data_IF_309452669853
#
_entry.id   IF_309452669853
#
_cell.length_a   1.000
_cell.length_b   1.000
_cell.length_c   1.000
_cell.angle_alpha   90.00
_cell.angle_beta   90.00
_cell.angle_gamma   90.00
#
_symmetry.space_group_name_H-M   'P 1'
#
loop_
_entity.id
_entity.type
_entity.pdbx_description
1 polymer ?
#
# COMPACT_ATOMS: atom_id res chain seq x y z
N UNK A 1 7.15 -14.44 -6.66
CA UNK A 1 7.68 -13.44 -6.04
C UNK A 1 8.89 -13.59 -4.85
N UNK A 2 8.74 -14.06 -3.88
CA UNK A 2 9.67 -14.81 -2.67
C UNK A 2 10.68 -15.40 -3.58
N UNK A 3 10.74 -16.47 -4.66
CA UNK A 3 12.05 -17.14 -5.02
C UNK A 3 12.69 -15.76 -5.80
N UNK A 4 12.04 -15.14 -6.67
CA UNK A 4 13.02 -14.45 -7.24
C UNK A 4 13.34 -13.18 -6.39
N UNK A 5 13.71 -12.96 -5.32
CA UNK A 5 13.51 -12.10 -4.18
C UNK A 5 15.18 -13.05 -3.46
N UNK A 6 15.09 -14.24 -3.41
CA UNK A 6 16.13 -15.10 -2.58
C UNK A 6 17.08 -15.03 -3.77
N UNK A 7 17.29 -14.97 -4.87
CA UNK A 7 18.12 -14.95 -5.71
C UNK A 7 18.86 -13.76 -5.81
N UNK A 8 18.46 -12.43 -5.26
CA UNK A 8 19.17 -11.27 -5.12
C UNK A 8 20.54 -11.07 -4.60
N UNK A 9 21.59 -10.57 -4.65
CA UNK A 9 22.64 -10.69 -3.97
C UNK A 9 22.59 -9.85 -3.22
N UNK A 10 22.11 -8.27 -2.98
CA UNK A 10 22.09 -7.47 -2.42
C UNK A 10 20.83 -8.11 -0.59
N UNK A 11 20.34 -8.99 -1.32
CA UNK A 11 19.26 -9.64 -0.12
C UNK A 11 19.52 -10.72 0.78
N UNK A 12 21.30 -11.31 0.36
CA UNK A 12 21.53 -12.31 1.25
C UNK A 12 21.73 -12.05 2.71
N UNK A 13 21.61 -11.53 3.18
CA UNK A 13 21.10 -10.90 4.85
C UNK A 13 20.00 -10.91 5.63
N UNK A 14 19.07 -11.35 4.52
CA UNK A 14 17.68 -11.39 4.73
C UNK A 14 16.91 -12.78 4.77
N UNK A 15 15.81 -12.86 5.81
CA UNK A 15 15.40 -14.06 5.70
C UNK A 15 14.15 -13.92 4.97
N UNK A 16 13.40 -14.71 4.81
CA UNK A 16 12.13 -14.64 3.29
C UNK A 16 11.57 -15.92 4.00
N UNK A 17 9.99 -15.51 4.41
CA UNK A 17 9.03 -16.37 5.01
C UNK A 17 7.55 -15.86 4.24
N UNK A 18 6.84 -17.60 3.32
CA UNK A 18 5.62 -16.98 3.38
C UNK A 18 5.04 -17.53 4.57
N UNK A 19 4.02 -15.65 4.52
CA UNK A 19 3.10 -15.77 6.11
C UNK A 19 1.88 -14.62 5.25
N UNK A 20 0.72 -15.15 6.26
CA UNK A 20 -0.49 -14.61 6.15
C UNK A 20 0.00 -13.19 6.69
N UNK A 21 -0.63 -11.80 6.00
CA UNK A 21 -0.32 -10.81 6.83
C UNK A 21 -1.32 -10.45 8.26
N UNK A 22 -2.81 -11.21 7.91
CA UNK A 22 -3.78 -11.37 9.04
C UNK A 22 -3.22 -12.66 10.40
N UNK A 23 -2.27 -13.37 9.58
CA UNK A 23 -2.03 -14.56 11.19
C UNK A 23 -0.01 -14.79 10.90
N UNK A 24 0.78 -13.85 11.42
CA UNK A 24 2.10 -13.55 11.25
C UNK A 24 2.88 -15.05 12.24
N UNK A 25 3.55 -15.93 11.56
CA UNK A 25 3.96 -16.68 12.52
C UNK A 25 5.38 -16.42 13.54
N UNK A 26 5.11 -15.06 13.65
CA UNK A 26 6.49 -14.04 14.72
C UNK A 26 5.89 -14.44 16.21
N UNK A 27 6.92 -14.20 17.20
CA UNK A 27 6.55 -14.15 18.59
C UNK A 27 5.93 -12.50 18.67
N UNK A 28 5.59 -12.30 19.67
CA UNK A 28 5.15 -10.88 20.25
C UNK A 28 6.57 -10.16 20.35
N UNK A 29 6.09 -8.86 20.11
CA UNK A 29 7.82 -7.92 20.10
C UNK A 29 8.70 -8.37 20.04
N UNK A 30 8.85 -9.75 18.59
CA UNK A 30 9.93 -9.69 17.47
C UNK A 30 10.82 -8.79 17.37
N UNK A 31 9.74 -7.41 16.61
CA UNK A 31 10.62 -6.90 15.49
C UNK A 31 10.73 -5.17 16.06
N UNK A 32 11.26 -4.51 15.68
CA UNK A 32 11.89 -3.43 16.25
C UNK A 32 11.29 -2.25 15.49
N UNK A 33 10.85 -2.35 13.81
CA UNK A 33 9.72 -1.78 13.57
C UNK A 33 9.09 -2.97 12.01
N UNK A 34 8.05 -2.58 11.58
CA UNK A 34 7.40 -3.01 10.50
C UNK A 34 6.87 -2.16 9.22
N UNK A 35 7.47 -2.56 8.48
CA UNK A 35 7.17 -1.87 6.85
C UNK A 35 6.09 -2.83 5.97
N UNK A 36 4.84 -2.37 5.76
CA UNK A 36 3.80 -2.95 4.65
C UNK A 36 3.97 -1.63 3.23
N UNK A 37 4.54 -2.44 2.14
CA UNK A 37 4.18 -0.92 1.19
C UNK A 37 3.65 -1.98 -0.03
N UNK A 38 2.63 -1.63 -0.45
CA UNK A 38 1.63 -1.01 -1.30
C UNK A 38 0.66 -2.33 -1.12
N UNK A 39 0.37 -3.07 0.37
CA UNK A 39 -0.50 -4.70 0.53
C UNK A 39 -1.77 -4.16 1.40
N UNK A 40 -1.55 -3.49 2.51
CA UNK A 40 -2.79 -3.05 3.13
C UNK A 40 -3.86 -2.94 2.82
N UNK A 41 -4.41 -2.17 1.18
CA UNK A 41 -5.94 -2.07 0.97
C UNK A 41 -6.24 -3.36 0.13
N UNK A 42 -5.26 -4.52 -0.27
CA UNK A 42 -5.39 -6.14 -0.88
C UNK A 42 -6.15 -6.74 0.47
N UNK A 43 -6.37 -6.67 1.37
CA UNK A 43 -6.04 -7.61 2.51
C UNK A 43 -8.02 -7.51 2.85
N UNK A 44 -8.17 -8.76 3.12
CA UNK A 44 -9.35 -8.75 3.14
C UNK A 44 -10.19 -7.91 4.37
N UNK A 45 -9.19 -7.78 5.62
CA UNK A 45 -9.55 -7.34 6.80
C UNK A 45 -8.32 -6.73 7.40
N UNK A 46 -7.98 -5.27 7.24
CA UNK A 46 -6.98 -4.59 6.90
C UNK A 46 -6.39 -4.68 8.29
N UNK A 47 -7.58 -4.18 9.59
CA UNK A 47 -7.45 -3.38 10.73
C UNK A 47 -6.70 -5.06 11.53
N UNK A 48 -7.34 -6.65 11.13
CA UNK A 48 -6.57 -7.20 11.63
C UNK A 48 -5.23 -8.06 10.91
N UNK A 49 -4.82 -7.61 10.17
CA UNK A 49 -3.21 -7.22 9.46
C UNK A 49 -2.35 -6.31 10.51
N UNK A 50 -3.43 -5.39 10.71
CA UNK A 50 -2.55 -4.21 11.13
C UNK A 50 -2.57 -4.65 12.65
N UNK A 51 -3.16 -5.65 13.14
CA UNK A 51 -3.30 -6.04 15.09
C UNK A 51 -2.17 -7.43 15.01
N UNK A 52 -2.37 -7.35 14.24
CA UNK A 52 -1.15 -8.66 13.71
C UNK A 52 0.19 -8.02 13.71
N UNK A 53 0.53 -6.74 12.81
CA UNK A 53 1.71 -5.75 13.07
C UNK A 53 2.16 -5.74 14.36
N UNK A 54 0.99 -5.09 14.96
CA UNK A 54 1.08 -4.31 16.50
C UNK A 54 1.67 -4.93 17.04
N UNK A 55 1.41 -6.39 17.20
CA UNK A 55 1.37 -7.87 17.90
C UNK A 55 2.73 -7.75 17.96
N UNK A 56 3.32 -8.29 17.01
CA UNK A 56 4.91 -8.65 16.16
C UNK A 56 6.06 -7.35 16.65
N UNK A 57 5.16 -6.46 16.66
CA UNK A 57 6.63 -5.43 17.23
C UNK A 57 6.59 -5.00 18.76
N UNK A 58 7.66 -4.50 19.02
CA UNK A 58 8.24 -4.23 20.43
C UNK A 58 7.40 -2.61 20.45
N UNK A 59 7.06 -2.78 22.13
CA UNK A 59 6.27 -1.34 22.80
C UNK A 59 7.67 -0.38 22.32
N UNK A 60 7.16 0.85 22.17
CA UNK A 60 7.69 1.82 21.47
C UNK A 60 8.14 1.51 20.17
N UNK A 61 8.10 0.43 19.07
CA UNK A 61 8.06 0.39 17.63
C UNK A 61 7.47 1.22 16.93
N UNK A 62 7.65 1.59 15.52
CA UNK A 62 6.97 2.25 14.26
C UNK A 62 6.54 0.67 13.82
N UNK A 63 5.02 1.15 13.20
CA UNK A 63 4.39 0.68 11.41
C UNK A 63 4.76 1.78 10.22
N UNK A 64 4.93 1.31 9.68
CA UNK A 64 4.78 2.02 8.42
C UNK A 64 4.04 1.65 7.48
N UNK A 65 2.90 1.94 6.77
CA UNK A 65 1.78 1.43 5.53
C UNK A 65 2.29 2.66 4.68
N UNK A 66 2.22 1.90 3.33
CA UNK A 66 2.53 2.78 2.16
C UNK A 66 1.18 2.05 1.67
N UNK A 67 0.40 3.02 0.96
CA UNK A 67 -0.75 3.35 0.17
C UNK A 67 -1.32 4.14 -1.05
N UNK A 68 -2.11 3.69 -1.86
CA UNK A 68 -1.92 4.27 -2.70
C UNK A 68 -3.54 4.84 -2.38
N UNK A 69 -3.97 6.39 -2.85
CA UNK A 69 -5.27 7.21 -2.45
C UNK A 69 -5.92 7.61 -3.53
N UNK A 70 -7.31 7.32 -3.12
CA UNK A 70 -8.21 7.88 -4.18
C UNK A 70 -8.19 8.67 -5.70
N UNK A 71 -8.08 8.89 -6.05
CA UNK A 71 -7.62 9.26 -7.59
C UNK A 71 -8.69 10.46 -7.56
N UNK A 72 -8.62 12.17 -7.61
CA UNK A 72 -9.64 12.97 -7.35
C UNK A 72 -10.75 13.00 -8.91
N UNK A 73 -10.62 12.93 -9.78
CA UNK A 73 -11.15 12.90 -10.64
C UNK A 73 -11.93 12.02 -10.60
N UNK A 74 -13.16 12.55 -10.72
CA UNK A 74 -14.74 11.60 -10.33
C UNK A 74 -15.16 10.21 -11.72
N UNK A 75 -14.61 10.83 -12.24
CA UNK A 75 -14.99 9.86 -13.88
C UNK A 75 -13.70 8.42 -13.61
N UNK A 76 -12.13 8.81 -13.28
CA UNK A 76 -11.38 8.19 -13.02
C UNK A 76 -11.53 7.09 -12.04
N UNK A 77 -12.26 8.01 -10.78
CA UNK A 77 -12.48 7.03 -9.64
C UNK A 77 -13.61 6.14 -9.38
N UNK A 78 -14.33 6.56 -10.43
CA UNK A 78 -15.75 5.19 -10.57
C UNK A 78 -14.91 4.37 -11.53
N UNK A 79 -13.93 4.85 -12.81
CA UNK A 79 -13.40 3.25 -13.58
C UNK A 79 -12.28 2.58 -12.75
N UNK A 80 -11.45 3.29 -11.85
CA UNK A 80 -10.19 2.62 -10.90
C UNK A 80 -10.84 1.82 -9.97
N UNK A 81 -12.37 2.34 -9.35
CA UNK A 81 -12.61 1.43 -8.04
C UNK A 81 -13.42 0.42 -8.48
N UNK A 82 -13.31 0.54 -9.98
CA UNK A 82 -13.89 -0.93 -10.96
C UNK A 82 -12.90 -1.74 -10.95
N UNK A 83 -11.47 -1.56 -10.64
CA UNK A 83 -10.16 -2.29 -11.21
C UNK A 83 -9.85 -2.85 -9.37
N UNK A 84 -9.64 -2.02 -8.69
CA UNK A 84 -8.44 -1.81 -7.51
C UNK A 84 -9.01 -1.01 -6.32
N UNK A 85 -8.88 -1.20 -5.18
CA UNK A 85 -9.37 -0.57 -4.03
C UNK A 85 -8.87 0.04 -3.54
N UNK A 86 -9.02 1.76 -3.45
CA UNK A 86 -8.40 3.02 -3.45
C UNK A 86 -9.19 3.61 -2.16
N UNK A 87 -8.75 3.22 -0.88
CA UNK A 87 -9.27 3.52 0.17
C UNK A 87 -8.88 5.43 0.36
N UNK A 88 -9.75 5.89 0.94
CA UNK A 88 -9.65 7.05 1.41
C UNK A 88 -8.53 7.57 2.23
N UNK A 89 -8.08 8.66 2.79
CA UNK A 89 -7.07 9.19 3.34
C UNK A 89 -7.35 8.40 5.26
N UNK A 90 -8.82 9.01 5.48
CA UNK A 90 -9.42 8.62 6.42
C UNK A 90 -9.91 7.40 6.76
N UNK A 91 -10.10 6.70 6.16
CA UNK A 91 -10.14 4.93 5.65
C UNK A 91 -8.44 4.22 6.32
N UNK A 92 -7.61 4.89 5.85
CA UNK A 92 -6.15 4.20 6.43
C UNK A 92 -6.23 5.03 7.75
N UNK A 93 -6.24 6.24 8.13
CA UNK A 93 -6.04 6.40 9.28
C UNK A 93 -7.12 6.00 10.74
N UNK A 94 -8.55 5.64 10.13
CA UNK A 94 -9.33 4.96 10.64
C UNK A 94 -8.83 3.13 10.98
N UNK A 95 -8.28 2.92 10.19
CA UNK A 95 -7.90 1.18 10.57
C UNK A 95 -6.59 1.34 11.16
N UNK A 96 -5.48 2.38 11.30
CA UNK A 96 -4.72 2.49 12.58
C UNK A 96 -5.31 2.75 13.79
N UNK A 97 -6.25 3.61 14.07
CA UNK A 97 -6.97 3.70 15.37
C UNK A 97 -7.29 2.38 15.48
N UNK A 98 -8.38 2.24 15.03
CA UNK A 98 -9.05 0.46 15.74
C UNK A 98 -8.05 0.16 16.01
N UNK A 99 -7.40 -0.15 15.09
CA UNK A 99 -5.98 -1.39 15.36
C UNK A 99 -5.56 -0.93 16.61
N UNK A 100 -5.18 0.35 17.21
CA UNK A 100 -4.79 0.49 18.79
C UNK A 100 -3.59 1.54 18.68
N UNK A 101 -2.83 1.62 17.41
CA UNK A 101 -2.01 2.39 17.31
C UNK A 101 -2.16 4.02 17.74
N UNK A 102 -1.47 4.28 18.51
CA UNK A 102 -1.04 5.79 18.99
C UNK A 102 0.05 6.69 17.74
N UNK A 103 0.36 8.23 18.09
CA UNK A 103 1.09 9.33 17.43
C UNK A 103 0.96 8.80 15.49
N UNK A 104 -0.71 8.57 15.33
CA UNK A 104 -0.67 8.30 13.65
C UNK A 104 -0.10 9.44 12.91
N UNK A 105 1.43 9.57 12.30
CA UNK A 105 1.18 10.21 11.35
C UNK A 105 0.75 9.96 9.78
N UNK A 106 0.68 10.94 8.83
CA UNK A 106 0.95 10.84 7.77
C UNK A 106 1.90 11.72 6.68
N UNK A 107 2.58 11.21 5.76
CA UNK A 107 3.17 11.79 4.82
C UNK A 107 2.70 11.45 3.40
N UNK A 108 2.71 12.43 2.39
CA UNK A 108 1.59 12.13 1.04
C UNK A 108 3.15 12.33 0.04
N UNK A 109 2.74 11.35 -0.79
CA UNK A 109 3.30 11.40 -1.88
C UNK A 109 2.74 11.88 -2.79
N UNK A 110 3.46 13.54 -3.41
CA UNK A 110 2.68 13.94 -4.29
C UNK A 110 3.44 14.31 -5.76
N UNK A 111 2.85 14.73 -7.36
CA UNK A 111 3.83 14.69 -8.14
C UNK A 111 3.84 15.51 -8.49
N UNK A 112 5.69 15.87 -8.91
CA UNK A 112 6.10 17.37 -9.25
C UNK A 112 5.37 18.31 -9.74
N UNK A 113 4.87 17.79 -10.86
CA UNK A 113 4.06 18.34 -12.00
C UNK A 113 2.61 19.22 -11.77
N UNK A 114 1.89 18.33 -10.90
CA UNK A 114 0.55 19.29 -10.41
C UNK A 114 0.36 19.37 -9.03
N UNK A 115 0.90 18.70 -7.86
CA UNK A 115 1.53 18.48 -6.54
C UNK A 115 0.16 17.78 -5.91
N UNK A 116 -0.99 17.02 -6.98
CA UNK A 116 -1.86 16.01 -6.80
C UNK A 116 -1.34 14.78 -5.82
N UNK A 117 -1.24 14.57 -4.72
CA UNK A 117 -1.00 13.35 -3.55
C UNK A 117 -2.02 12.69 -4.25
N UNK A 118 -0.78 11.18 -4.69
CA UNK A 118 -1.53 10.31 -5.04
C UNK A 118 -1.36 8.70 -4.17
N UNK A 119 -0.46 8.87 -3.68
CA UNK A 119 0.06 7.74 -2.41
C UNK A 119 0.23 8.57 -1.48
N UNK A 120 0.19 7.67 -0.01
CA UNK A 120 0.06 8.05 1.66
C UNK A 120 1.31 6.78 1.93
N UNK A 121 2.00 7.65 2.97
CA UNK A 121 2.71 7.15 3.84
C UNK A 121 2.28 7.10 5.31
N UNK A 122 1.54 6.35 6.22
CA UNK A 122 0.69 6.14 7.33
C UNK A 122 2.17 5.61 8.85
N UNK A 123 2.57 6.32 9.42
CA UNK A 123 3.27 5.43 10.61
C UNK A 123 2.12 5.87 11.54
N UNK A 124 1.93 4.49 12.82
CA UNK A 124 1.30 3.88 13.84
C UNK A 124 2.52 3.93 14.51
N UNK A 125 2.72 4.34 15.99
CA UNK A 125 3.67 3.64 16.98
C UNK A 125 2.80 2.81 18.04
N UNK A 126 3.35 1.77 18.57
CA UNK A 126 2.82 0.82 19.86
C UNK A 126 3.13 1.70 21.01
N UNK A 127 2.05 2.28 21.28
CA UNK A 127 2.62 2.61 22.71
C UNK A 127 3.03 2.06 23.89
N UNK A 128 3.96 2.27 24.65
CA UNK A 128 4.38 1.65 25.96
C UNK A 128 3.22 1.71 26.79
N UNK A 129 2.48 0.14 27.37
CA UNK A 129 1.25 0.16 28.18
C UNK A 129 -0.36 -0.25 26.95
N UNK A 130 0.01 -0.43 25.87
CA UNK A 130 -1.27 -1.06 24.73
C UNK A 130 -1.29 -2.41 25.20
N UNK A 131 -2.84 -3.14 25.18
CA UNK A 131 -2.75 -4.19 25.52
C UNK A 131 -2.51 -4.88 24.09
N UNK A 132 -2.17 -6.31 24.70
CA UNK A 132 -0.91 -7.38 23.70
C UNK A 132 -2.73 -8.01 22.63
N UNK A 133 -2.62 -7.48 21.66
CA UNK A 133 -3.52 -8.46 20.44
C UNK A 133 -3.12 -9.36 20.81
N UNK A 134 -4.78 -10.46 20.53
CA UNK A 134 -4.44 -11.94 20.50
C UNK A 134 -4.28 -12.26 18.87
N UNK A 135 -3.66 -13.14 19.27
CA UNK A 135 -2.80 -13.77 17.86
C UNK A 135 -3.74 -13.89 17.06
N UNK A 136 -4.09 -13.84 16.09
CA UNK A 136 -5.36 -14.02 14.59
C UNK A 136 -5.34 -15.67 14.24
N UNK A 137 -6.10 -16.13 14.68
CA UNK A 137 -5.85 -17.52 13.67
C UNK A 137 -6.01 -17.55 12.18
N UNK A 138 -4.91 -18.43 11.58
CA UNK A 138 -4.74 -18.15 10.26
C UNK A 138 -6.17 -18.63 9.46
N UNK A 139 -6.61 -17.78 8.54
CA UNK A 139 -7.25 -17.80 7.72
C UNK A 139 -8.26 -19.15 7.31
N UNK A 140 -9.43 -20.02 7.09
CA UNK A 140 -9.48 -21.11 7.10
C UNK A 140 -9.18 -21.32 4.58
N UNK A 141 -8.34 -22.34 4.82
CA UNK A 141 -7.97 -22.33 2.79
C UNK A 141 -8.88 -21.78 2.14
N UNK A 142 -9.21 -20.91 1.69
CA UNK A 142 -10.15 -20.32 0.77
C UNK A 142 -9.82 -21.20 -0.32
N UNK A 143 -10.88 -22.41 -0.29
CA UNK A 143 -10.60 -23.26 -1.33
C UNK A 143 -11.56 -23.01 -2.35
N UNK A 144 -12.27 -22.06 -2.75
CA UNK A 144 -13.69 -22.05 -3.57
C UNK A 144 -13.16 -20.98 -4.52
N UNK A 145 -12.15 -20.97 -5.36
CA UNK A 145 -11.76 -19.83 -6.68
C UNK A 145 -12.14 -20.37 -7.64
N UNK A 146 -12.77 -22.16 -8.17
CA UNK A 146 -13.00 -22.15 -9.40
C UNK A 146 -14.01 -22.77 -10.29
N UNK A 147 -15.07 -22.49 -9.60
CA UNK A 147 -16.74 -22.71 -10.40
C UNK A 147 -16.98 -21.12 -10.62
N UNK A 148 -16.67 -19.30 -10.31
CA UNK A 148 -16.77 -18.30 -10.43
C UNK A 148 -16.15 -18.02 -11.98
N UNK A 149 -15.08 -18.61 -11.98
CA UNK A 149 -14.11 -17.87 -12.96
C UNK A 149 -14.90 -17.92 -14.64
N UNK A 150 -15.63 -18.87 -15.37
CA UNK A 150 -16.36 -18.94 -16.34
C UNK A 150 -17.40 -17.92 -16.85
N UNK A 151 -17.98 -17.78 -15.40
CA UNK A 151 -19.38 -16.77 -15.81
C UNK A 151 -19.14 -15.54 -15.66
N UNK A 152 -17.55 -15.19 -14.99
CA UNK A 152 -17.22 -13.92 -15.07
C UNK A 152 -15.97 -13.57 -15.85
N UNK A 153 -15.37 -14.44 -16.80
CA UNK A 153 -14.55 -14.18 -17.79
C UNK A 153 -14.97 -13.11 -18.82
N UNK A 154 -16.54 -13.12 -19.24
CA UNK A 154 -16.35 -11.95 -20.48
C UNK A 154 -16.48 -10.29 -19.95
N UNK A 155 -17.05 -10.14 -18.41
CA UNK A 155 -16.75 -9.43 -17.85
C UNK A 155 -15.36 -9.08 -17.23
N UNK A 156 -14.54 -9.82 -16.93
CA UNK A 156 -12.93 -10.02 -16.76
C UNK A 156 -12.12 -9.52 -18.06
N UNK A 157 -12.61 -10.29 -18.86
CA UNK A 157 -11.79 -9.48 -20.06
C UNK A 157 -12.38 -8.16 -20.74
N UNK A 158 -13.89 -7.70 -20.91
CA UNK A 158 -14.05 -6.16 -20.94
C UNK A 158 -13.29 -5.45 -20.04
N UNK A 159 -13.93 -5.56 -18.50
CA UNK A 159 -12.78 -4.64 -18.25
C UNK A 159 -11.34 -4.84 -18.27
N UNK A 160 -10.73 -5.84 -18.40
CA UNK A 160 -9.33 -5.68 -18.81
C UNK A 160 -8.83 -4.85 -20.07
N UNK A 161 -9.93 -5.11 -21.17
CA UNK A 161 -9.86 -4.26 -21.99
C UNK A 161 -9.78 -2.95 -22.18
N UNK A 162 -11.20 -2.42 -21.41
CA UNK A 162 -11.32 -1.08 -21.03
C UNK A 162 -9.74 -0.23 -19.91
N UNK A 163 -9.11 -1.55 -18.98
CA UNK A 163 -8.53 -0.34 -18.69
C UNK A 163 -7.04 -0.40 -19.40
N UNK A 164 -6.55 -1.55 -20.11
CA UNK A 164 -5.90 -1.20 -21.48
C UNK A 164 -5.95 -0.46 -21.81
N UNK A 165 -6.97 0.23 -22.65
CA UNK A 165 -6.85 1.33 -23.35
C UNK A 165 -7.15 2.86 -22.95
N UNK A 166 -7.33 2.26 -21.03
CA UNK A 166 -7.65 3.90 -20.77
C UNK A 166 -5.66 4.06 -19.99
N UNK A 167 -5.00 3.06 -19.81
CA UNK A 167 -3.38 3.18 -19.40
C UNK A 167 -2.92 3.41 -20.84
N UNK A 168 -3.18 2.99 -21.88
CA UNK A 168 -2.25 2.97 -23.64
C UNK A 168 -2.95 4.64 -23.42
N UNK A 169 -4.09 5.56 -23.32
CA UNK A 169 -4.38 7.04 -23.45
C UNK A 169 -3.42 7.83 -22.08
N UNK A 170 -3.22 7.73 -20.87
CA UNK A 170 -3.09 8.16 -19.37
C UNK A 170 -1.75 8.01 -19.44
N UNK A 171 -1.08 7.31 -19.83
CA UNK A 171 0.43 6.79 -19.37
C UNK A 171 1.34 7.80 -20.19
N UNK A 172 0.89 7.86 -21.89
CA UNK A 172 2.13 8.66 -22.59
C UNK A 172 1.71 10.00 -22.31
N UNK A 173 0.63 10.96 -21.59
CA UNK A 173 0.25 12.09 -21.16
C UNK A 173 0.94 12.16 -20.14
N UNK A 174 0.71 11.54 -19.14
CA UNK A 174 1.72 11.56 -17.84
C UNK A 174 2.76 11.86 -18.16
N UNK A 175 3.83 10.42 -18.64
CA UNK A 175 4.58 10.49 -18.60
C UNK A 175 5.36 12.11 -19.32
N UNK A 176 4.74 12.77 -20.12
CA UNK A 176 4.99 14.05 -21.09
C UNK A 176 4.76 14.87 -20.44
N UNK A 177 3.61 15.15 -19.45
CA UNK A 177 3.71 16.18 -18.39
C UNK A 177 4.59 16.47 -17.27
N UNK A 178 4.79 14.92 -16.77
CA UNK A 178 6.33 14.70 -16.29
C UNK A 178 7.37 15.42 -16.58
N UNK A 179 8.09 14.64 -17.66
CA UNK A 179 8.97 15.39 -18.35
C UNK A 179 9.56 16.81 -18.59
N UNK A 180 7.73 17.33 -18.97
CA UNK A 180 7.79 18.76 -18.87
C UNK A 180 8.09 19.50 -17.55
N UNK A 181 7.35 19.21 -16.41
CA UNK A 181 8.14 19.55 -15.02
C UNK A 181 9.06 19.26 -14.78
N UNK A 182 9.73 18.26 -14.91
CA UNK A 182 11.21 17.85 -14.43
C UNK A 182 11.98 18.78 -15.27
N UNK A 183 11.73 19.28 -16.33
CA UNK A 183 12.79 20.47 -17.18
C UNK A 183 12.76 21.41 -16.28
N UNK A 184 11.41 22.07 -15.77
CA UNK A 184 10.93 22.88 -15.31
C UNK A 184 11.52 23.40 -14.04
N UNK A 185 11.39 22.15 -13.31
CA UNK A 185 12.13 22.00 -11.92
C UNK A 185 13.07 22.58 -12.11
N UNK A 186 14.57 21.85 -12.93
CA UNK A 186 16.09 21.77 -12.86
C UNK A 186 16.25 23.26 -13.64
N UNK A 187 15.20 23.67 -14.61
CA UNK A 187 15.54 25.31 -14.49
C UNK A 187 15.53 26.39 -13.90
N UNK A 188 14.98 25.89 -12.79
CA UNK A 188 14.32 26.90 -11.54
C UNK A 188 15.48 26.67 -10.38
N UNK A 189 15.98 25.66 -10.19
CA UNK A 189 17.36 25.12 -9.10
C UNK A 189 18.51 25.69 -9.90
N UNK A 190 18.92 25.59 -11.59
CA UNK A 190 20.15 26.54 -12.19
C UNK A 190 19.99 27.90 -11.83
N UNK A 191 18.71 28.34 -12.08
CA UNK A 191 18.65 29.85 -11.50
C UNK A 191 18.96 30.14 -10.25
N UNK A 192 18.46 29.21 -9.09
CA UNK A 192 18.32 29.53 -7.96
C UNK A 192 20.22 29.40 -7.12
N UNK A 193 20.59 28.81 -8.06
CA UNK A 193 22.35 28.59 -7.58
C UNK A 193 23.36 29.15 -8.25
N UNK A 194 22.74 30.38 -9.40
CA UNK A 194 23.75 31.53 -9.97
C UNK A 194 23.63 32.88 -9.38
N UNK A 195 23.95 33.37 -8.63
CA UNK A 195 23.95 34.85 -8.15
C UNK A 195 24.11 35.53 -8.88
#
# INVERSE_FOLDING_TARGET
MLERAKVKPELQKCRFELADAQSLPFEDNSFDAVVSSGTLYYYPEPVVALREQLRVVKPGADVLAMGSLQPKPLFIRVLAETFNRFPTEEQYKGWFEEAGFSNVRCCYISNPWNAQQYALAICGTKATGTAQPARAAPPPPTFRRRIFGLAYLPLTVLRFGVAMAAFAILAPLQILNSARAMRRLKEQKNVATHP
#
